data_IF_699203485190
#
_entry.id   IF_699203485190
#
_cell.length_a   1.000
_cell.length_b   1.000
_cell.length_c   1.000
_cell.angle_alpha   90.00
_cell.angle_beta   90.00
_cell.angle_gamma   90.00
#
_symmetry.space_group_name_H-M   'P 1'
#
loop_
_entity.id
_entity.type
_entity.pdbx_description
1 polymer ?
#
# COMPACT_ATOMS: atom_id res chain seq x y z
N UNK A 1 -3.56 2.60 -17.14
CA UNK A 1 -4.65 1.47 -18.34
C UNK A 1 -3.62 0.70 -18.43
N UNK A 2 -4.39 -0.62 -18.40
CA UNK A 2 -3.76 -2.06 -18.69
C UNK A 2 -3.87 -2.96 -20.16
N UNK A 3 -3.55 -3.51 -20.82
CA UNK A 3 -3.81 -4.69 -21.55
C UNK A 3 -4.36 -6.22 -20.65
N UNK A 4 -5.28 -6.78 -20.90
CA UNK A 4 -5.37 -8.22 -20.11
C UNK A 4 -5.38 -9.01 -21.53
N UNK A 5 -4.19 -10.34 -21.49
CA UNK A 5 -4.29 -11.22 -22.48
C UNK A 5 -4.08 -12.10 -21.24
N UNK A 6 -5.49 -13.74 -21.50
CA UNK A 6 -5.37 -15.22 -20.97
C UNK A 6 -3.69 -15.50 -20.34
N UNK A 7 -3.12 -15.66 -22.05
CA UNK A 7 -1.55 -16.39 -21.50
C UNK A 7 -0.47 -16.05 -20.94
N UNK A 8 -0.52 -14.28 -21.27
CA UNK A 8 0.81 -13.25 -21.00
C UNK A 8 0.32 -12.86 -19.03
N UNK A 9 -1.10 -12.50 -18.88
CA UNK A 9 -1.59 -11.78 -17.32
C UNK A 9 -1.86 -10.45 -17.48
N UNK A 10 -1.83 -9.26 -17.05
CA UNK A 10 -1.34 -8.10 -17.15
C UNK A 10 -0.50 -7.32 -17.31
N UNK A 11 -0.34 -6.56 -18.63
CA UNK A 11 0.76 -5.76 -19.56
C UNK A 11 0.07 -4.38 -18.96
N UNK A 12 0.99 -3.24 -18.34
CA UNK A 12 0.84 -2.00 -18.22
C UNK A 12 1.40 -0.87 -19.22
N UNK A 13 0.41 -0.67 -19.53
CA UNK A 13 0.42 0.68 -21.15
C UNK A 13 0.82 1.84 -20.51
N UNK A 14 -0.41 2.28 -19.11
CA UNK A 14 -0.12 3.48 -19.48
C UNK A 14 -0.35 3.78 -17.86
N UNK A 15 0.67 4.49 -16.88
CA UNK A 15 0.47 5.14 -15.57
C UNK A 15 0.21 6.78 -15.49
N UNK A 16 -0.73 7.75 -14.99
CA UNK A 16 -0.74 8.25 -14.97
C UNK A 16 -1.22 8.80 -13.48
N UNK A 17 -0.27 10.10 -13.08
CA UNK A 17 -0.83 10.46 -11.60
C UNK A 17 -1.31 11.62 -11.65
N UNK A 18 -2.17 12.60 -10.32
CA UNK A 18 -2.26 13.44 -9.90
C UNK A 18 -2.29 13.64 -8.59
N UNK A 19 -1.33 14.00 -7.75
CA UNK A 19 -1.40 14.14 -5.98
C UNK A 19 -2.46 15.63 -6.42
N UNK A 20 -3.05 15.06 -5.20
CA UNK A 20 -4.19 16.20 -4.73
C UNK A 20 -3.96 15.90 -3.03
N UNK A 21 -3.38 14.80 -2.42
CA UNK A 21 -2.59 14.89 -0.98
C UNK A 21 -4.02 15.21 -0.21
N UNK A 22 -5.67 13.95 -0.71
CA UNK A 22 -6.86 13.94 -0.02
C UNK A 22 -6.50 13.72 1.25
N UNK A 23 -5.77 12.30 1.68
CA UNK A 23 -5.62 11.86 2.51
C UNK A 23 -5.02 13.06 3.71
N UNK A 24 -4.12 14.02 3.28
CA UNK A 24 -3.57 14.67 4.28
C UNK A 24 -4.91 15.83 4.55
N UNK A 25 -5.33 16.07 3.74
CA UNK A 25 -7.01 17.60 4.32
C UNK A 25 -7.78 16.31 4.89
N UNK A 26 -8.46 15.70 4.43
CA UNK A 26 -9.08 14.83 5.49
C UNK A 26 -8.78 14.59 6.99
N UNK A 27 -7.49 14.20 6.96
CA UNK A 27 -6.65 14.05 8.31
C UNK A 27 -6.46 15.51 9.28
N UNK A 28 -6.84 16.37 8.55
CA UNK A 28 -6.83 18.52 9.08
C UNK A 28 -8.56 18.58 9.48
N UNK A 29 -9.24 18.07 8.83
CA UNK A 29 -10.72 18.77 8.46
C UNK A 29 -11.46 17.74 8.77
N UNK A 30 -11.79 16.87 8.31
CA UNK A 30 -12.96 15.40 8.36
C UNK A 30 -13.15 15.52 7.34
N UNK A 31 -13.37 16.00 6.71
CA UNK A 31 -13.97 16.26 5.23
C UNK A 31 -13.25 17.11 3.85
N UNK A 32 -13.38 16.43 2.61
CA UNK A 32 -12.41 17.20 2.08
C UNK A 32 -13.39 18.66 1.27
N UNK A 33 -12.51 19.77 1.31
CA UNK A 33 -13.28 20.62 0.70
C UNK A 33 -13.27 21.02 -0.61
N UNK A 34 -14.10 21.90 -0.72
CA UNK A 34 -14.56 22.28 -2.56
C UNK A 34 -13.15 22.55 -3.05
N UNK A 35 -12.57 23.35 -3.00
CA UNK A 35 -11.48 23.17 -3.83
C UNK A 35 -11.02 22.01 -4.50
N UNK A 36 -10.30 20.87 -3.50
CA UNK A 36 -10.07 19.98 -3.46
C UNK A 36 -11.04 18.61 -4.08
N UNK A 37 -12.12 19.02 -3.99
CA UNK A 37 -13.18 18.56 -4.29
C UNK A 37 -13.01 18.66 -5.71
N UNK A 38 -13.33 19.57 -6.23
CA UNK A 38 -13.10 20.34 -7.91
C UNK A 38 -11.94 19.84 -8.52
N UNK A 39 -10.68 19.91 -7.45
CA UNK A 39 -9.61 19.24 -8.38
C UNK A 39 -9.59 18.07 -8.66
N UNK A 40 -10.37 17.12 -7.82
CA UNK A 40 -10.51 15.89 -8.30
C UNK A 40 -11.09 15.68 -9.32
N UNK A 41 -12.41 16.18 -9.49
CA UNK A 41 -13.25 15.88 -10.65
C UNK A 41 -12.58 16.38 -11.90
N UNK A 42 -12.17 17.35 -12.09
CA UNK A 42 -11.30 18.30 -13.29
C UNK A 42 -9.70 16.83 -13.52
N UNK A 43 -9.60 16.14 -12.48
CA UNK A 43 -8.47 15.09 -12.35
C UNK A 43 -9.14 13.68 -13.05
N UNK A 44 -10.28 13.56 -12.76
CA UNK A 44 -10.91 12.35 -13.02
C UNK A 44 -10.97 12.75 -14.43
N UNK A 45 -12.01 13.67 -15.04
CA UNK A 45 -12.86 14.32 -16.33
C UNK A 45 -11.11 14.12 -17.14
N UNK A 46 -10.07 14.43 -17.05
CA UNK A 46 -8.65 14.50 -18.07
C UNK A 46 -8.45 12.83 -17.75
N UNK A 47 -8.60 11.95 -16.70
CA UNK A 47 -7.54 10.53 -17.10
C UNK A 47 -9.11 9.64 -17.92
N UNK A 48 -10.88 10.30 -17.71
CA UNK A 48 -11.21 9.75 -18.51
C UNK A 48 -11.40 9.80 -19.41
N UNK A 49 -11.02 10.94 -20.30
CA UNK A 49 -10.72 11.33 -21.77
C UNK A 49 -9.54 10.64 -22.69
N UNK A 50 -8.73 10.82 -21.55
CA UNK A 50 -7.58 10.20 -22.07
C UNK A 50 -7.30 8.84 -22.56
N UNK A 51 -8.19 7.63 -21.24
CA UNK A 51 -8.90 6.22 -21.45
C UNK A 51 -9.50 6.09 -22.88
N UNK A 52 -10.27 6.80 -23.05
CA UNK A 52 -11.67 7.01 -24.50
C UNK A 52 -10.60 6.98 -25.69
N UNK A 53 -9.80 7.97 -25.59
CA UNK A 53 -8.44 8.45 -26.47
C UNK A 53 -8.10 7.33 -26.84
N UNK A 54 -7.41 6.25 -25.85
CA UNK A 54 -6.65 5.33 -26.26
C UNK A 54 -7.33 3.92 -26.31
N UNK A 55 -8.77 3.87 -26.68
CA UNK A 55 -8.95 2.88 -27.16
C UNK A 55 -9.76 1.98 -25.52
N UNK A 56 -10.06 2.48 -24.64
CA UNK A 56 -10.17 1.68 -23.62
C UNK A 56 -11.65 1.33 -23.53
N UNK A 57 -11.59 0.19 -23.66
CA UNK A 57 -12.91 -0.93 -23.88
C UNK A 57 -13.97 -0.92 -22.37
N UNK A 58 -13.20 -0.72 -20.82
CA UNK A 58 -13.63 -0.41 -19.80
C UNK A 58 -12.93 0.09 -18.67
N UNK A 59 -13.83 0.37 -18.13
CA UNK A 59 -13.30 2.24 -17.07
C UNK A 59 -13.42 1.16 -15.47
N UNK A 60 -12.65 1.01 -14.94
CA UNK A 60 -13.16 0.51 -13.84
C UNK A 60 -13.09 2.15 -12.67
N UNK A 61 -13.71 2.60 -11.76
CA UNK A 61 -13.27 3.46 -10.69
C UNK A 61 -13.21 3.72 -9.43
N UNK A 62 -12.48 3.84 -8.55
CA UNK A 62 -12.37 3.22 -7.12
C UNK A 62 -11.94 4.44 -6.18
N UNK A 63 -12.52 4.43 -5.04
CA UNK A 63 -11.73 5.41 -4.08
C UNK A 63 -11.46 4.42 -2.83
N UNK A 64 -11.10 5.19 -2.36
CA UNK A 64 -10.33 4.42 -1.34
C UNK A 64 -10.44 5.51 0.48
N UNK A 65 -9.61 5.29 1.36
CA UNK A 65 -9.20 5.74 2.53
C UNK A 65 -9.70 7.17 2.69
N UNK A 66 -9.26 8.15 1.82
CA UNK A 66 -9.37 9.31 1.47
C UNK A 66 -10.73 10.09 1.59
N UNK A 67 -11.70 9.21 0.66
CA UNK A 67 -13.30 9.57 0.51
C UNK A 67 -13.84 8.48 2.00
N UNK A 68 -13.81 7.32 2.02
CA UNK A 68 -14.43 6.40 3.05
C UNK A 68 -14.34 7.02 4.34
N UNK A 69 -13.23 7.69 4.86
CA UNK A 69 -13.11 8.52 6.13
C UNK A 69 -13.91 10.36 6.06
N UNK A 70 -13.96 10.61 4.73
CA UNK A 70 -14.31 11.92 4.53
C UNK A 70 -15.89 12.10 5.01
N UNK A 71 -16.09 13.31 6.36
CA UNK A 71 -17.94 13.44 6.74
C UNK A 71 -19.02 13.53 5.11
N UNK A 72 -18.19 13.96 3.79
CA UNK A 72 -18.78 14.48 2.77
C UNK A 72 -18.59 13.30 1.67
N UNK A 73 -17.51 12.13 1.70
CA UNK A 73 -16.94 11.47 1.06
C UNK A 73 -18.00 10.61 -0.18
N UNK A 74 -19.28 10.55 0.12
CA UNK A 74 -20.61 9.95 -0.10
C UNK A 74 -20.71 11.01 -1.68
N UNK A 75 -20.86 12.05 -1.17
CA UNK A 75 -21.53 13.51 -1.67
C UNK A 75 -20.10 13.76 -3.23
N UNK A 76 -18.70 13.59 -2.02
CA UNK A 76 -18.07 13.53 -3.52
C UNK A 76 -17.47 12.39 -4.32
N UNK A 77 -17.92 11.17 -4.12
CA UNK A 77 -18.02 10.05 -4.89
C UNK A 77 -19.24 10.14 -6.35
N UNK A 78 -20.29 10.83 -5.58
CA UNK A 78 -21.29 11.02 -6.80
C UNK A 78 -21.46 11.81 -7.67
N UNK A 79 -20.14 12.92 -7.26
CA UNK A 79 -19.42 13.74 -8.94
C UNK A 79 -18.63 13.17 -9.09
N UNK A 80 -17.78 12.64 -8.84
CA UNK A 80 -16.77 11.78 -9.21
C UNK A 80 -17.14 11.12 -10.16
N UNK A 81 -17.94 9.94 -9.93
CA UNK A 81 -18.85 8.94 -10.96
C UNK A 81 -19.17 9.90 -11.84
N UNK A 82 -19.97 11.04 -12.02
CA UNK A 82 -20.61 12.04 -12.75
C UNK A 82 -19.18 12.37 -14.11
N UNK A 83 -17.93 12.11 -13.37
CA UNK A 83 -16.92 13.06 -13.83
C UNK A 83 -16.30 11.55 -14.77
N UNK A 84 -16.25 10.42 -13.99
CA UNK A 84 -15.66 9.37 -14.59
C UNK A 84 -16.42 8.75 -15.85
N UNK A 85 -17.76 8.85 -15.61
CA UNK A 85 -18.86 8.12 -16.33
C UNK A 85 -19.60 6.64 -16.28
N UNK A 86 -18.98 6.30 -14.90
CA UNK A 86 -18.61 5.03 -14.03
C UNK A 86 -19.40 5.62 -12.95
N UNK A 87 -19.58 4.47 -11.85
CA UNK A 87 -19.99 4.07 -10.38
C UNK A 87 -18.78 3.95 -10.32
N UNK A 88 -18.44 4.78 -8.94
CA UNK A 88 -17.13 4.83 -8.03
C UNK A 88 -18.00 4.31 -6.79
N UNK A 89 -17.05 2.85 -6.74
CA UNK A 89 -16.93 2.26 -5.65
C UNK A 89 -16.27 2.93 -4.71
N UNK A 90 -16.52 3.13 -3.22
CA UNK A 90 -15.69 3.65 -2.15
C UNK A 90 -15.40 1.88 -1.31
N UNK A 91 -14.33 1.74 -1.50
CA UNK A 91 -13.48 0.40 -1.33
C UNK A 91 -13.82 0.11 0.61
N UNK A 92 -14.03 -0.47 0.90
CA UNK A 92 -13.43 -0.88 2.50
C UNK A 92 -12.09 -1.56 2.38
N UNK A 93 -11.35 -1.15 3.82
CA UNK A 93 -10.07 -1.59 3.92
C UNK A 93 -9.85 -2.95 3.86
N UNK A 94 -10.65 -4.20 4.12
CA UNK A 94 -10.53 -5.18 3.96
C UNK A 94 -10.85 -5.81 2.62
N UNK A 95 -11.46 -4.76 1.40
CA UNK A 95 -11.48 -5.04 -0.12
C UNK A 95 -10.39 -4.49 -0.66
N UNK A 96 -9.42 -3.04 0.01
CA UNK A 96 -8.45 -2.71 -0.37
C UNK A 96 -7.11 -3.91 -0.33
N UNK A 97 -7.53 -4.21 1.32
CA UNK A 97 -6.23 -5.21 1.20
C UNK A 97 -6.38 -6.26 0.47
N UNK A 98 -7.15 -7.04 -0.06
CA UNK A 98 -7.58 -8.14 -0.61
C UNK A 98 -6.86 -8.22 -1.96
N UNK A 99 -7.41 -6.47 -2.81
CA UNK A 99 -7.24 -6.83 -4.57
C UNK A 99 -5.83 -6.35 -4.51
N UNK A 100 -4.83 -5.91 -3.31
CA UNK A 100 -3.58 -5.41 -3.05
C UNK A 100 -2.74 -6.57 -2.89
N UNK A 101 -3.45 -7.68 -2.29
CA UNK A 101 -2.31 -8.65 -2.24
C UNK A 101 -3.06 -9.75 -3.29
N UNK A 102 -4.04 -9.88 -3.69
CA UNK A 102 -3.87 -10.50 -5.12
C UNK A 102 -2.77 -9.94 -6.41
N UNK A 103 -3.13 -8.98 -6.52
CA UNK A 103 -1.86 -8.23 -7.15
C UNK A 103 -0.42 -8.52 -7.16
N UNK A 104 -0.07 -8.38 -5.61
CA UNK A 104 1.26 -8.51 -5.39
C UNK A 104 1.56 -10.41 -5.55
N UNK A 105 0.08 -11.32 -5.24
CA UNK A 105 0.61 -12.75 -5.78
C UNK A 105 0.60 -12.18 -7.33
N UNK A 106 -0.16 -11.92 -8.29
CA UNK A 106 -0.09 -11.98 -9.41
C UNK A 106 1.50 -11.43 -10.28
N UNK A 107 1.93 -10.16 -9.47
CA UNK A 107 2.77 -9.27 -10.26
C UNK A 107 4.48 -9.62 -10.02
N UNK A 108 4.42 -10.15 -8.99
CA UNK A 108 6.00 -10.67 -8.64
C UNK A 108 6.56 -12.04 -9.03
N UNK A 109 7.58 -11.91 -10.20
CA UNK A 109 8.81 -12.49 -10.51
C UNK A 109 9.04 -12.88 -9.14
N UNK A 110 8.88 -13.69 -8.29
CA UNK A 110 9.30 -14.13 -7.15
C UNK A 110 10.65 -15.24 -7.28
N UNK A 111 11.68 -15.19 -6.73
CA UNK A 111 12.56 -15.84 -5.88
C UNK A 111 12.25 -17.05 -6.24
N UNK A 112 13.05 -18.34 -6.91
CA UNK A 112 12.66 -19.42 -6.68
C UNK A 112 11.68 -20.01 -5.28
N UNK A 113 12.78 -19.57 -3.95
CA UNK A 113 12.41 -19.95 -2.79
C UNK A 113 11.61 -19.34 -2.56
N UNK A 114 10.69 -18.33 -2.76
CA UNK A 114 9.75 -17.19 -2.39
C UNK A 114 7.71 -17.77 -3.44
N UNK A 115 8.32 -18.09 -4.33
CA UNK A 115 6.82 -19.02 -5.62
C UNK A 115 6.85 -19.91 -4.24
N UNK A 116 7.79 -20.57 -3.77
CA UNK A 116 7.09 -21.90 -2.95
C UNK A 116 6.53 -21.46 -1.22
N UNK A 117 6.70 -19.84 -1.23
CA UNK A 117 6.15 -19.49 -0.04
C UNK A 117 4.84 -19.52 -0.36
N UNK A 118 4.44 -18.80 -1.29
CA UNK A 118 3.28 -18.03 -1.79
C UNK A 118 2.41 -19.71 -2.63
N UNK A 119 3.20 -20.25 -2.69
CA UNK A 119 2.74 -21.73 -3.34
C UNK A 119 2.16 -22.84 -2.49
N UNK A 120 2.06 -22.21 -0.88
CA UNK A 120 1.56 -23.42 0.02
C UNK A 120 2.93 -24.39 0.39
N UNK A 121 3.93 -23.81 -0.14
CA UNK A 121 5.01 -25.01 0.45
C UNK A 121 6.30 -24.11 1.87
N UNK A 122 6.80 -25.13 2.27
CA UNK A 122 7.31 -25.15 3.46
C UNK A 122 8.11 -23.39 3.79
N UNK A 123 7.63 -22.60 4.12
CA UNK A 123 7.74 -21.18 4.44
C UNK A 123 6.92 -20.23 4.80
N UNK A 124 5.86 -20.49 5.61
CA UNK A 124 5.06 -19.98 5.98
C UNK A 124 4.06 -18.99 5.17
N UNK A 125 3.32 -17.91 5.94
CA UNK A 125 2.60 -17.19 5.31
C UNK A 125 3.17 -16.30 5.07
N UNK A 126 2.51 -15.13 3.92
CA UNK A 126 3.01 -13.85 3.38
C UNK A 126 2.43 -12.62 4.31
N UNK A 127 3.18 -11.83 4.30
CA UNK A 127 2.17 -10.29 4.61
C UNK A 127 2.76 -9.42 3.37
N UNK A 128 1.62 -9.02 2.44
CA UNK A 128 1.19 -8.10 1.89
C UNK A 128 0.74 -6.59 2.40
N UNK A 129 1.40 -5.67 2.32
CA UNK A 129 1.65 -4.89 2.82
C UNK A 129 1.29 -3.33 1.37
N UNK A 130 -0.12 -2.57 1.47
CA UNK A 130 0.14 -1.24 0.37
C UNK A 130 0.37 -0.25 1.82
N UNK A 131 1.40 0.66 1.81
CA UNK A 131 1.45 1.82 2.33
C UNK A 131 0.72 3.21 1.71
N UNK A 132 -0.38 3.59 1.62
CA UNK A 132 -0.95 4.52 0.81
C UNK A 132 -1.13 5.74 2.05
N UNK A 133 -1.56 6.54 1.30
CA UNK A 133 -1.76 8.26 1.78
C UNK A 133 -2.44 8.34 3.08
N UNK A 134 -3.62 7.41 2.93
CA UNK A 134 -4.61 7.74 4.01
C UNK A 134 -4.66 6.42 5.05
N UNK A 135 -4.14 5.24 4.50
CA UNK A 135 -4.10 4.32 5.10
C UNK A 135 -3.09 3.36 4.65
N UNK A 136 -2.91 2.13 5.95
CA UNK A 136 -1.95 1.39 5.50
C UNK A 136 -3.15 -0.04 5.81
N UNK A 137 -2.83 -0.79 4.32
CA UNK A 137 -3.37 -1.89 3.97
C UNK A 137 -2.70 -3.30 4.30
N UNK A 138 -3.00 -3.98 5.27
CA UNK A 138 -2.38 -5.36 6.23
C UNK A 138 -3.18 -6.73 5.00
N UNK A 139 -2.70 -7.53 4.69
CA UNK A 139 -3.26 -8.75 3.95
C UNK A 139 -1.92 -9.60 4.37
N UNK A 140 -2.40 -11.10 5.00
CA UNK A 140 -1.68 -11.84 5.31
C UNK A 140 -2.55 -13.53 4.57
N UNK A 141 -1.83 -14.45 4.13
CA UNK A 141 -1.72 -15.86 3.19
C UNK A 141 -1.05 -16.42 2.44
N UNK A 142 -1.27 -17.41 1.87
CA UNK A 142 -0.44 -17.75 1.43
C UNK A 142 -1.17 -18.42 -0.50
N UNK A 143 -0.06 -19.50 -0.79
CA UNK A 143 -0.37 -19.24 -1.93
C UNK A 143 -2.18 -19.84 -2.44
N UNK A 144 -2.43 -21.06 -1.40
CA UNK A 144 -4.00 -21.18 -1.22
C UNK A 144 -5.00 -19.91 -1.11
N UNK A 145 -4.54 -18.77 -0.62
CA UNK A 145 -5.48 -18.06 -0.52
C UNK A 145 -5.23 -16.66 0.65
N UNK A 146 -6.04 -15.89 0.92
CA UNK A 146 -6.11 -15.00 2.26
C UNK A 146 -6.66 -15.71 3.53
N UNK A 147 -5.79 -15.61 4.26
CA UNK A 147 -6.56 -16.14 5.70
C UNK A 147 -6.72 -14.45 6.88
N UNK A 148 -5.87 -13.05 6.59
CA UNK A 148 -6.60 -12.39 7.20
C UNK A 148 -6.02 -10.74 6.67
N UNK A 149 -7.18 -10.15 6.68
CA UNK A 149 -6.54 -8.33 6.49
C UNK A 149 -7.06 -7.55 7.49
N UNK A 150 -6.26 -6.24 7.38
CA UNK A 150 -6.55 -5.11 8.05
C UNK A 150 -6.52 -4.03 7.83
N UNK A 151 -7.12 -2.98 7.29
CA UNK A 151 -6.87 -1.42 7.50
C UNK A 151 -6.51 -0.87 8.78
N UNK A 152 -5.15 0.33 8.40
CA UNK A 152 -5.10 0.76 9.65
C UNK A 152 -4.93 1.97 9.31
N UNK A 153 -5.28 3.16 10.27
CA UNK A 153 -5.28 4.65 9.95
C UNK A 153 -4.19 5.33 9.81
N UNK A 154 -2.87 4.43 9.43
CA UNK A 154 -1.70 4.55 9.67
C UNK A 154 -1.30 5.47 7.79
N UNK A 155 -1.46 5.95 7.54
CA UNK A 155 -1.70 6.33 5.55
C UNK A 155 -0.54 7.59 6.00
N UNK A 156 0.95 8.07 5.12
CA UNK A 156 1.68 8.72 5.63
C UNK A 156 0.96 10.69 5.66
N UNK A 157 0.14 10.75 4.56
CA UNK A 157 -0.71 11.94 4.52
C UNK A 157 -1.67 11.90 5.31
N UNK A 158 -2.18 10.93 6.28
CA UNK A 158 -2.88 11.19 6.64
C UNK A 158 -2.72 11.87 8.40
N UNK A 159 -1.23 11.29 8.46
CA UNK A 159 -0.08 11.12 9.63
C UNK A 159 0.44 12.75 9.50
N UNK A 160 0.60 12.69 8.76
CA UNK A 160 1.19 14.49 8.32
C UNK A 160 0.24 15.63 8.79
N UNK A 161 -1.05 15.21 7.98
CA UNK A 161 -1.94 16.40 8.30
C UNK A 161 -2.93 15.91 9.58
N UNK A 162 -2.80 14.92 10.68
CA UNK A 162 -2.97 15.26 11.90
C UNK A 162 -1.93 15.87 12.39
N UNK A 163 -0.55 15.42 12.98
CA UNK A 163 0.42 15.49 13.75
C UNK A 163 1.43 16.71 13.56
N UNK A 164 1.69 16.88 11.75
CA UNK A 164 2.77 18.05 11.55
C UNK A 164 2.63 19.37 11.38
N UNK A 165 2.92 20.14 11.85
CA UNK A 165 2.35 21.22 11.89
C UNK A 165 3.99 22.32 11.40
N UNK A 166 4.86 21.84 11.84
CA UNK A 166 6.66 22.44 11.36
C UNK A 166 7.01 21.74 10.30
N UNK A 167 7.64 22.28 9.99
CA UNK A 167 9.10 21.95 9.14
C UNK A 167 10.48 22.58 9.67
N UNK A 168 11.40 21.73 9.91
CA UNK A 168 11.10 20.29 10.00
C UNK A 168 10.77 19.73 11.40
N UNK A 169 9.97 18.48 11.17
CA UNK A 169 9.30 18.11 12.62
C UNK A 169 9.90 17.83 13.68
N UNK A 170 8.98 18.52 14.38
CA UNK A 170 9.30 18.95 15.95
C UNK A 170 9.77 17.89 16.42
N UNK A 171 10.68 17.05 17.52
CA UNK A 171 10.64 16.37 18.65
C UNK A 171 9.56 15.71 19.12
N UNK A 172 8.56 16.78 19.68
CA UNK A 172 7.01 16.52 20.24
C UNK A 172 6.19 15.98 19.17
N UNK A 173 5.91 16.63 17.96
CA UNK A 173 5.31 16.28 17.03
C UNK A 173 5.44 14.57 16.42
N UNK A 174 7.18 14.02 16.37
CA UNK A 174 7.54 13.45 15.99
C UNK A 174 7.14 11.89 17.06
N UNK A 175 7.13 12.47 18.43
CA UNK A 175 6.81 11.14 19.48
C UNK A 175 5.60 11.04 19.56
N UNK A 176 4.58 12.24 19.04
CA UNK A 176 3.24 12.10 18.84
C UNK A 176 2.62 11.13 17.89
N UNK A 177 3.52 11.16 16.80
CA UNK A 177 3.42 10.16 15.92
C UNK A 177 3.40 9.09 15.71
N UNK A 178 5.04 8.15 16.97
CA UNK A 178 5.31 7.37 17.59
C UNK A 178 4.60 6.95 18.23
N UNK A 179 4.09 7.60 19.22
CA UNK A 179 2.74 6.61 20.15
C UNK A 179 1.56 6.52 19.46
N UNK A 180 1.21 7.18 18.37
CA UNK A 180 -0.03 6.81 17.75
C UNK A 180 0.34 6.01 16.92
N UNK A 181 1.51 5.50 16.57
CA UNK A 181 1.78 4.52 15.40
C UNK A 181 1.55 2.89 16.77
N UNK A 182 2.43 2.78 18.08
CA UNK A 182 2.49 1.75 18.22
C UNK A 182 1.32 1.54 18.76
N UNK A 183 0.17 2.57 19.31
CA UNK A 183 -0.90 2.01 20.06
C UNK A 183 -2.17 1.18 18.85
N UNK A 184 -1.70 1.93 17.35
CA UNK A 184 -2.90 1.77 16.20
C UNK A 184 -2.02 -0.23 15.94
N UNK A 185 -0.96 -0.41 15.80
CA UNK A 185 -0.09 -1.48 15.67
C UNK A 185 -0.59 -2.90 17.25
N UNK A 186 -0.64 -2.20 18.17
CA UNK A 186 -0.96 -3.18 19.28
C UNK A 186 -2.38 -3.22 19.16
N UNK A 187 -3.19 -2.82 18.16
CA UNK A 187 -4.31 -3.62 17.48
C UNK A 187 -4.03 -4.89 16.82
N UNK A 188 -3.10 -5.07 16.31
CA UNK A 188 -2.59 -6.24 15.77
C UNK A 188 -2.49 -7.88 15.82
N UNK A 189 -3.10 -8.80 15.64
CA UNK A 189 -2.99 -10.10 16.54
C UNK A 189 -1.46 -10.15 16.76
N UNK A 190 -1.45 -11.20 18.10
CA UNK A 190 -0.52 -11.16 19.18
C UNK A 190 0.57 -12.44 18.74
N UNK A 191 1.45 -13.19 19.05
CA UNK A 191 2.06 -14.06 18.87
C UNK A 191 1.29 -15.53 18.05
N UNK A 192 0.53 -15.30 17.44
CA UNK A 192 -0.10 -16.18 16.60
C UNK A 192 0.11 -15.82 14.95
N UNK A 193 0.35 -14.54 14.37
CA UNK A 193 0.37 -13.63 13.29
C UNK A 193 2.38 -13.43 13.26
N UNK A 194 2.67 -14.68 12.53
CA UNK A 194 4.47 -14.03 12.44
C UNK A 194 4.32 -14.59 10.88
N UNK A 195 4.42 -13.88 10.17
CA UNK A 195 4.46 -13.80 8.30
C UNK A 195 6.22 -13.98 8.34
N UNK A 196 6.01 -14.96 7.18
CA UNK A 196 7.78 -15.52 7.06
C UNK A 196 8.25 -14.49 6.03
N UNK A 197 7.63 -13.81 5.93
CA UNK A 197 8.16 -12.99 4.65
C UNK A 197 6.94 -11.84 4.47
N UNK A 198 7.63 -10.55 3.61
CA UNK A 198 6.83 -9.29 3.64
C UNK A 198 7.19 -8.50 2.03
N UNK A 199 5.87 -8.45 1.53
CA UNK A 199 6.00 -8.00 0.35
C UNK A 199 4.90 -6.14 0.21
N UNK A 200 6.21 -5.53 0.18
CA UNK A 200 5.10 -4.04 0.03
C UNK A 200 4.65 -3.33 -0.97
N UNK A 201 4.14 -2.82 -1.96
CA UNK A 201 3.25 -2.00 -2.28
C UNK A 201 3.46 -0.25 -2.08
N UNK A 202 2.51 0.26 -2.79
CA UNK A 202 2.66 2.15 -2.02
C UNK A 202 3.62 3.23 -2.55
N UNK A 203 3.33 4.01 -2.53
CA UNK A 203 4.04 5.08 -2.82
C UNK A 203 5.20 5.03 -1.99
N UNK A 204 5.25 4.84 -0.62
CA UNK A 204 6.28 5.17 0.44
C UNK A 204 7.33 4.29 -0.26
N UNK A 205 6.86 3.08 -0.26
CA UNK A 205 8.07 1.81 -0.53
C UNK A 205 8.71 2.14 -1.26
N UNK A 206 7.74 2.09 -2.63
CA UNK A 206 8.64 2.89 -4.10
C UNK A 206 9.51 4.04 -4.26
N UNK A 207 9.17 5.05 -3.17
CA UNK A 207 10.18 6.05 -2.87
C UNK A 207 11.60 5.78 -2.18
N UNK A 208 11.19 5.10 -1.00
CA UNK A 208 12.35 4.53 -0.12
C UNK A 208 13.36 3.90 -1.18
N UNK A 209 12.76 2.86 -1.92
CA UNK A 209 13.74 1.74 -2.99
C UNK A 209 14.42 2.72 -3.63
N UNK A 210 13.92 4.07 -4.39
CA UNK A 210 14.37 5.11 -5.04
C UNK A 210 15.89 5.73 -4.61
N UNK A 211 15.29 5.78 -3.37
CA UNK A 211 16.56 6.58 -2.55
C UNK A 211 17.66 5.61 -1.76
N UNK A 212 17.20 4.05 -1.84
CA UNK A 212 18.05 3.32 -1.72
C UNK A 212 19.03 3.11 -3.18
N UNK A 213 18.45 3.16 -4.21
CA UNK A 213 19.10 3.03 -5.31
C UNK A 213 19.89 4.51 -5.49
N UNK A 214 19.18 5.28 -5.59
CA UNK A 214 19.95 6.82 -5.83
C UNK A 214 21.34 6.87 -4.99
N UNK A 215 21.31 6.57 -3.64
CA UNK A 215 21.95 6.38 -2.65
C UNK A 215 23.57 5.45 -3.03
N UNK A 216 23.10 4.55 -3.65
CA UNK A 216 23.92 3.26 -3.80
C UNK A 216 23.83 2.08 -2.43
N UNK A 217 22.86 2.25 -2.01
CA UNK A 217 22.41 1.49 -0.60
C UNK A 217 21.51 0.31 -1.29
N UNK A 218 21.20 0.42 -2.28
CA UNK A 218 20.46 -0.61 -3.19
C UNK A 218 20.49 -0.97 -4.87
N UNK A 219 20.94 -1.75 -5.35
CA UNK A 219 20.77 -2.08 -6.91
C UNK A 219 19.81 -2.97 -7.27
N UNK A 220 19.48 -2.60 -8.78
CA UNK A 220 18.24 -3.11 -9.15
C UNK A 220 17.28 -2.96 -9.69
N UNK A 221 16.24 -3.36 -10.27
CA UNK A 221 15.16 -3.22 -10.58
C UNK A 221 14.07 -2.82 -9.09
N UNK A 222 13.07 -1.89 -9.10
CA UNK A 222 12.27 -1.85 -8.19
C UNK A 222 11.45 -2.73 -7.59
N UNK A 223 10.71 -3.30 -9.06
CA UNK A 223 9.89 -4.55 -8.44
C UNK A 223 10.80 -5.84 -8.47
N UNK A 224 10.71 -6.31 -7.14
CA UNK A 224 11.58 -7.73 -6.65
C UNK A 224 12.77 -6.72 -5.59
N UNK A 225 13.34 -5.46 -5.47
CA UNK A 225 14.13 -5.03 -4.66
C UNK A 225 13.51 -5.48 -3.39
N UNK A 226 14.82 -6.04 -2.61
CA UNK A 226 14.85 -6.04 -0.88
C UNK A 226 15.40 -4.91 -0.16
N UNK A 227 14.86 -4.63 0.68
CA UNK A 227 15.16 -3.46 1.16
C UNK A 227 15.18 -3.86 2.89
N UNK A 228 16.54 -3.81 3.68
CA UNK A 228 16.71 -3.99 4.80
C UNK A 228 16.14 -3.43 5.91
N UNK A 229 15.24 -3.81 6.61
CA UNK A 229 14.25 -3.12 7.98
C UNK A 229 15.77 -1.88 8.64
N UNK A 230 17.04 -2.24 8.79
CA UNK A 230 18.32 -1.81 9.30
C UNK A 230 18.08 -0.11 8.47
N UNK A 231 17.95 -0.14 7.17
CA UNK A 231 17.99 0.61 6.08
C UNK A 231 17.45 1.86 6.35
N UNK A 232 15.80 0.93 5.92
CA UNK A 232 14.72 2.20 6.31
C UNK A 232 14.39 2.44 7.55
N UNK A 233 15.07 1.99 8.94
CA UNK A 233 15.27 2.60 9.85
C UNK A 233 16.52 4.17 9.94
N UNK A 234 17.47 3.64 9.45
CA UNK A 234 18.13 4.83 9.55
C UNK A 234 17.88 6.12 8.28
N UNK A 235 16.90 5.48 7.71
CA UNK A 235 16.00 6.81 6.64
C UNK A 235 14.97 7.30 7.37
N UNK A 236 14.07 6.86 8.38
CA UNK A 236 13.26 7.34 8.88
C UNK A 236 13.81 9.05 9.96
N UNK A 237 14.87 8.12 10.50
CA UNK A 237 16.00 9.44 11.28
C UNK A 237 16.64 10.83 10.30
N UNK A 238 16.85 10.46 9.39
CA UNK A 238 17.09 11.38 8.54
C UNK A 238 15.52 12.42 7.53
N UNK A 239 14.96 11.58 7.35
CA UNK A 239 13.60 12.39 6.57
C UNK A 239 12.97 12.99 7.64
N UNK A 240 12.80 12.53 9.01
CA UNK A 240 12.10 13.49 9.77
C UNK A 240 13.00 14.49 10.44
N UNK A 241 14.07 14.44 10.82
CA UNK A 241 15.25 15.31 11.08
C UNK A 241 15.06 16.70 10.76
N UNK A 242 15.48 16.25 8.93
CA UNK A 242 15.76 16.87 7.58
C UNK A 242 14.57 18.21 7.78
N UNK A 243 15.07 19.28 7.29
CA UNK A 243 14.23 20.24 6.69
C UNK A 243 13.94 20.18 5.15
N UNK A 244 12.59 20.39 4.60
CA UNK A 244 11.89 19.94 3.13
C UNK A 244 13.12 20.75 2.07
N UNK A 245 13.81 21.61 2.14
CA UNK A 245 15.17 22.26 1.67
C UNK A 245 16.46 21.08 1.80
N UNK A 246 16.66 20.37 2.47
CA UNK A 246 17.38 19.41 2.43
C UNK A 246 16.95 18.12 1.71
N UNK A 247 15.58 17.76 2.47
CA UNK A 247 15.09 16.52 1.97
C UNK A 247 15.00 16.77 0.50
N UNK A 248 14.61 17.78 0.03
CA UNK A 248 14.52 17.89 -1.73
C UNK A 248 15.83 17.91 -2.19
N UNK A 249 16.58 17.74 -1.40
CA UNK A 249 17.93 17.48 -2.51
C UNK A 249 18.89 16.42 -2.38
N UNK A 250 17.99 15.84 -1.26
CA UNK A 250 18.47 13.94 -1.61
C UNK A 250 18.04 12.95 -2.94
N UNK A 251 19.60 12.52 -3.54
CA UNK A 251 19.41 12.01 -4.61
C UNK A 251 17.90 10.99 -4.54
N UNK A 252 17.40 10.63 -5.23
CA UNK A 252 15.94 9.83 -5.88
C UNK A 252 14.84 10.46 -5.12
N UNK A 253 14.89 11.29 -4.23
CA UNK A 253 13.60 12.24 -3.61
C UNK A 253 12.45 12.03 -4.82
N UNK A 254 11.30 12.23 -4.36
CA UNK A 254 10.28 12.32 -4.93
C UNK A 254 9.63 13.73 -4.39
N UNK A 255 9.48 14.54 -5.01
CA UNK A 255 9.53 15.79 -4.12
C UNK A 255 7.86 16.02 -4.73
N UNK A 256 7.17 15.28 -5.10
CA UNK A 256 5.34 15.15 -4.53
C UNK A 256 5.27 14.10 -3.30
N UNK A 257 6.36 13.38 -2.34
CA UNK A 257 6.41 13.02 -1.29
C UNK A 257 7.07 13.65 -0.52
N UNK A 258 7.88 14.29 -0.58
CA UNK A 258 8.88 15.17 0.54
C UNK A 258 8.37 15.44 1.51
N UNK A 259 7.31 15.74 1.89
CA UNK A 259 6.56 16.22 2.72
C UNK A 259 6.05 15.15 3.74
N UNK A 260 5.92 13.95 3.20
CA UNK A 260 4.92 12.90 3.69
C UNK A 260 5.90 11.57 3.95
N UNK A 261 6.99 11.20 3.32
CA UNK A 261 8.11 10.31 2.88
C UNK A 261 8.24 10.03 4.40
N UNK A 262 8.83 10.72 5.30
CA UNK A 262 9.46 10.13 6.83
C UNK A 262 8.49 9.97 7.15
N UNK A 263 7.28 9.94 7.63
CA UNK A 263 6.12 9.54 8.42
C UNK A 263 5.71 8.16 7.88
N UNK A 264 5.61 8.29 6.41
CA UNK A 264 5.43 6.96 5.91
C UNK A 264 6.71 6.05 6.26
N UNK A 265 7.92 6.32 6.16
CA UNK A 265 9.01 5.51 6.87
C UNK A 265 8.79 5.17 8.38
N UNK A 266 8.71 5.96 8.96
CA UNK A 266 8.63 5.60 10.15
C UNK A 266 7.58 4.49 10.30
N UNK A 267 6.39 4.58 9.70
CA UNK A 267 5.22 3.37 9.96
C UNK A 267 5.48 2.01 9.14
N UNK A 268 6.49 2.54 8.36
CA UNK A 268 7.27 0.95 7.65
C UNK A 268 8.49 0.46 8.66
N UNK A 269 9.24 1.24 9.50
CA UNK A 269 9.97 0.59 9.66
C UNK A 269 9.92 0.01 11.27
N UNK A 270 8.39 0.83 12.38
CA UNK A 270 7.81 0.06 13.45
C UNK A 270 6.70 -1.16 13.12
N UNK A 271 6.62 -1.08 11.77
CA UNK A 271 6.07 -2.36 11.43
C UNK A 271 6.60 -3.47 11.56
N UNK A 272 7.79 -3.49 10.64
CA UNK A 272 8.20 -4.36 10.37
C UNK A 272 9.20 -5.12 11.53
N UNK A 273 9.78 -3.97 12.28
CA UNK A 273 10.20 -4.26 13.75
C UNK A 273 9.63 -5.09 14.74
N UNK A 274 8.11 -4.85 14.74
CA UNK A 274 7.05 -4.79 15.33
C UNK A 274 6.45 -6.92 15.20
N UNK A 275 7.16 -6.53 13.66
CA UNK A 275 6.84 -8.41 13.20
C UNK A 275 8.48 -9.24 13.14
N UNK A 276 9.60 -8.64 13.72
CA UNK A 276 10.53 -9.02 13.38
C UNK A 276 11.04 -9.45 11.81
N UNK A 277 10.66 -8.42 11.35
CA UNK A 277 10.83 -8.80 9.88
C UNK A 277 12.09 -8.16 9.37
N UNK A 278 13.20 -8.56 9.41
CA UNK A 278 14.85 -8.04 8.82
C UNK A 278 14.59 -7.38 7.56
N UNK A 279 13.66 -7.87 6.13
CA UNK A 279 13.74 -7.05 5.10
C UNK A 279 12.04 -7.18 4.62
N UNK A 280 11.81 -6.15 3.24
CA UNK A 280 10.50 -6.46 2.71
C UNK A 280 11.19 -6.33 1.48
N UNK A 281 10.30 -6.65 0.39
CA UNK A 281 10.42 -6.77 -0.97
C UNK A 281 9.37 -5.98 -1.70
N UNK A 282 10.12 -4.95 -2.56
CA UNK A 282 9.17 -4.03 -3.18
C UNK A 282 8.33 -4.74 -4.25
N UNK A 283 6.74 -4.14 -4.70
CA UNK A 283 6.07 -4.53 -5.44
C UNK A 283 5.64 -3.37 -6.18
N UNK A 284 6.04 -2.88 -7.32
CA UNK A 284 5.59 -2.10 -8.17
C UNK A 284 3.61 -2.18 -8.52
N UNK A 285 3.72 -3.48 -8.48
CA UNK A 285 1.63 -4.04 -8.71
C UNK A 285 1.35 -3.53 -7.19
N UNK A 286 0.42 -3.40 -7.30
CA UNK A 286 -0.58 -2.95 -5.89
C UNK A 286 -2.26 -2.87 -5.95
N UNK A 287 -2.57 -1.97 -5.50
CA UNK A 287 -4.67 -1.95 -5.64
C UNK A 287 -5.04 -2.05 -6.81
N UNK A 288 -4.16 -1.03 -7.55
CA UNK A 288 -4.66 -0.97 -9.40
C UNK A 288 -4.91 -1.52 -10.16
N UNK A 289 -3.63 -2.75 -10.09
CA UNK A 289 -3.50 -3.49 -10.65
C UNK A 289 -4.66 -4.53 -10.70
N UNK A 290 -4.63 -4.84 -8.77
CA UNK A 290 -5.40 -5.64 -8.19
C UNK A 290 -7.15 -5.44 -9.01
N UNK A 291 -7.39 -4.26 -9.01
CA UNK A 291 -8.86 -3.57 -9.32
C UNK A 291 -8.73 -3.99 -10.73
N UNK A 292 -7.77 -4.05 -12.28
CA UNK A 292 -7.88 -4.77 -12.63
C UNK A 292 -7.99 -6.08 -13.65
N UNK A 293 -6.82 -6.64 -12.81
CA UNK A 293 -6.81 -8.21 -12.52
C UNK A 293 -8.84 -8.85 -12.37
N UNK A 294 -8.99 -8.15 -11.42
CA UNK A 294 -10.11 -8.75 -10.70
C UNK A 294 -11.78 -8.05 -12.22
N UNK A 295 -11.75 -7.19 -12.19
CA UNK A 295 -12.13 -6.22 -13.46
C UNK A 295 -12.18 -7.47 -15.18
N UNK A 296 -11.11 -7.63 -15.51
CA UNK A 296 -10.85 -8.47 -16.15
C UNK A 296 -11.11 -10.16 -16.41
N UNK A 297 -10.73 -11.01 -15.20
CA UNK A 297 -11.70 -11.77 -15.09
C UNK A 297 -13.12 -11.71 -14.43
N UNK A 298 -13.66 -11.28 -14.38
CA UNK A 298 -15.27 -10.52 -14.05
C UNK A 298 -15.76 -10.79 -15.52
N UNK A 299 -15.16 -9.80 -16.62
CA UNK A 299 -15.09 -9.80 -18.29
C UNK A 299 -14.98 -11.20 -19.37
N UNK A 300 -14.36 -11.81 -18.35
CA UNK A 300 -14.14 -13.23 -18.92
C UNK A 300 -15.24 -14.65 -18.73
N UNK A 301 -16.21 -14.39 -17.32
CA UNK A 301 -17.35 -15.02 -16.87
C UNK A 301 -16.70 -15.85 -15.82
N UNK A 302 -15.36 -15.41 -15.34
CA UNK A 302 -15.07 -16.08 -14.07
C UNK A 302 -15.74 -15.22 -13.22
N UNK A 303 -16.27 -16.49 -12.45
CA UNK A 303 -17.06 -16.01 -11.00
C UNK A 303 -15.87 -15.38 -10.45
N UNK A 304 -16.20 -13.66 -9.78
CA UNK A 304 -15.49 -13.49 -8.96
C UNK A 304 -15.03 -14.61 -7.72
N UNK A 305 -13.50 -15.12 -7.64
CA UNK A 305 -13.72 -15.64 -6.52
C UNK A 305 -14.33 -14.67 -4.96
N UNK A 306 -15.39 -16.05 -4.31
CA UNK A 306 -15.97 -15.11 -3.71
C UNK A 306 -15.67 -14.35 -2.78
N UNK A 307 -16.17 -12.77 -2.40
CA UNK A 307 -15.26 -12.16 -1.67
C UNK A 307 -14.62 -12.94 -0.54
N UNK A 308 -12.96 -13.05 -0.60
CA UNK A 308 -12.63 -13.07 0.50
C UNK A 308 -13.26 -13.48 1.94
N UNK A 309 -13.92 -14.24 2.53
CA UNK A 309 -14.46 -13.86 3.61
C UNK A 309 -12.90 -13.32 4.82
N UNK A 310 -13.09 -11.76 4.94
CA UNK A 310 -12.66 -11.40 5.47
C UNK A 310 -12.39 -12.45 6.85
N UNK A 311 -11.61 -12.93 7.47
CA UNK A 311 -11.72 -14.65 8.22
C UNK A 311 -12.22 -13.78 9.45
N UNK A 312 -12.79 -14.65 10.01
CA UNK A 312 -13.42 -13.60 11.73
C UNK A 312 -12.12 -13.74 12.76
N UNK A 313 -12.00 -12.05 12.65
CA UNK A 313 -11.32 -11.99 13.83
C UNK A 313 -11.38 -12.16 15.15
N UNK A 314 -11.91 -13.23 15.48
CA UNK A 314 -12.26 -13.71 16.74
C UNK A 314 -11.84 -15.23 16.61
N UNK A 315 -11.49 -15.77 15.13
CA UNK A 315 -10.93 -16.64 15.22
C UNK A 315 -8.84 -16.65 15.43
N UNK A 316 -8.79 -17.79 16.49
CA UNK A 316 -7.21 -17.52 16.46
C UNK A 316 -6.41 -18.14 14.65
N UNK A 317 -5.71 -17.65 14.29
CA UNK A 317 -5.42 -18.05 13.06
C UNK A 317 -4.27 -19.19 13.58
N UNK A 318 -5.14 -20.21 12.51
CA UNK A 318 -4.39 -22.07 13.39
C UNK A 318 -2.59 -21.51 13.12
N UNK A 319 -2.02 -22.43 14.46
CA UNK A 319 -0.98 -22.82 14.80
C UNK A 319 -0.56 -23.41 13.91
N UNK A 320 0.34 -23.28 12.68
CA UNK A 320 0.78 -24.27 12.24
C UNK A 320 2.18 -24.65 13.28
N UNK A 321 2.49 -26.08 12.86
CA UNK A 321 3.49 -26.44 14.23
C UNK A 321 4.79 -25.99 13.38
N UNK A 322 5.62 -25.73 14.27
CA UNK A 322 6.82 -25.14 14.06
C UNK A 322 7.64 -26.15 14.28
N UNK A 323 8.16 -27.30 12.76
CA UNK A 323 8.54 -28.21 12.91
C UNK A 323 10.37 -27.77 13.18
N UNK A 324 10.56 -27.63 14.42
CA UNK A 324 11.82 -27.46 14.79
C UNK A 324 12.60 -28.93 14.51
N UNK A 325 13.41 -28.56 13.10
CA UNK A 325 14.56 -29.85 12.94
C UNK A 325 15.53 -29.21 13.77
N UNK A 326 16.62 -30.26 14.05
CA UNK A 326 17.66 -30.44 15.29
C UNK A 326 18.44 -30.32 14.58
N UNK A 327 19.53 -28.86 14.53
CA UNK A 327 20.84 -28.59 14.13
C UNK A 327 21.66 -29.80 14.12
N UNK A 328 21.71 -31.05 13.11
CA UNK A 328 23.27 -31.80 13.28
C UNK A 328 24.14 -31.01 12.37
N UNK A 329 24.80 -30.62 13.92
CA UNK A 329 26.43 -30.54 13.56
C UNK A 329 26.75 -31.36 12.78
N UNK A 330 28.08 -30.79 11.70
CA UNK A 330 28.92 -31.49 11.35
C UNK A 330 30.02 -30.35 11.17
#
# INVERSE_FOLDING_TARGET
MADWDPAIGLVPRVQRRKHLNLGMVVGREGRIPEPHASAAVKAVTKLRRRAELSGTDRIVAVATSALRDAGNGEKVARRLAAAAGVPVHILSGDEEAALTFRALQAGLPLPPGFRGRLEGRPGGPVLGVDLGGGSLELAVGTGSGLDWTSSLELGASRLVGRFVRHDPVTRNERARIEAHIETVLDTLPGDSFWPAACVAAGGTVKSLARLMIASGAAAGPLHGLQLATVDIEALDELLLVEGRRRRCRIPGMDRHRVDVLGAGTLVLARLLRRLDLAEVTVSEWGLREGVILEAAEQAQGVPPEAPLKAPDKSEPVARLPVLLEPAVAF
#
